data_IF_291496001299
#
_entry.id   IF_291496001299
#
_cell.length_a   1.000
_cell.length_b   1.000
_cell.length_c   1.000
_cell.angle_alpha   90.00
_cell.angle_beta   90.00
_cell.angle_gamma   90.00
#
_symmetry.space_group_name_H-M   'P 1'
#
loop_
_entity.id
_entity.type
_entity.pdbx_description
1 polymer ?
#
# COMPACT_ATOMS: atom_id res chain seq x y z
N UNK A 1 -30.87 -93.84 -42.64
CA UNK A 1 -30.41 -94.23 -40.94
C UNK A 1 -29.32 -93.00 -40.73
N UNK A 2 -29.24 -92.67 -39.85
CA UNK A 2 -28.15 -91.73 -39.20
C UNK A 2 -28.16 -90.68 -39.45
N UNK A 3 -28.93 -89.35 -38.37
CA UNK A 3 -28.40 -88.28 -37.62
C UNK A 3 -27.89 -87.01 -38.44
N UNK A 4 -28.28 -85.72 -37.95
CA UNK A 4 -28.10 -84.58 -37.54
C UNK A 4 -26.52 -84.11 -36.61
N UNK A 5 -26.46 -83.26 -37.35
CA UNK A 5 -25.59 -82.06 -36.15
C UNK A 5 -25.51 -80.61 -37.54
N UNK A 6 -25.46 -80.07 -36.10
CA UNK A 6 -25.54 -78.02 -36.10
C UNK A 6 -24.64 -77.43 -37.02
N UNK A 7 -24.95 -76.30 -37.73
CA UNK A 7 -24.33 -75.32 -37.55
C UNK A 7 -24.74 -73.71 -37.08
N UNK A 8 -24.41 -73.08 -36.25
CA UNK A 8 -25.18 -72.18 -35.50
C UNK A 8 -24.04 -70.82 -35.75
N UNK A 9 -25.03 -69.69 -36.63
CA UNK A 9 -24.26 -68.64 -36.61
C UNK A 9 -25.01 -67.27 -35.99
N UNK A 10 -23.90 -66.33 -35.22
CA UNK A 10 -24.76 -65.38 -34.54
C UNK A 10 -24.37 -63.99 -35.37
N UNK A 11 -25.60 -63.27 -35.83
CA UNK A 11 -25.41 -62.16 -35.98
C UNK A 11 -25.82 -60.74 -34.71
N UNK A 12 -24.68 -60.18 -34.52
CA UNK A 12 -24.52 -58.73 -33.10
C UNK A 12 -25.52 -58.66 -33.29
N UNK A 13 -25.80 -57.98 -32.04
CA UNK A 13 -27.27 -56.95 -31.19
C UNK A 13 -26.51 -55.74 -31.25
N UNK A 14 -27.05 -54.42 -31.89
CA UNK A 14 -26.53 -53.48 -31.88
C UNK A 14 -27.31 -52.99 -30.37
N UNK A 15 -26.22 -52.84 -29.63
CA UNK A 15 -26.11 -52.05 -28.09
C UNK A 15 -26.44 -50.48 -27.98
N UNK A 16 -27.50 -49.77 -28.25
CA UNK A 16 -27.78 -48.47 -28.59
C UNK A 16 -27.12 -48.00 -26.87
N UNK A 17 -26.21 -47.16 -26.50
CA UNK A 17 -25.68 -46.80 -25.76
C UNK A 17 -26.47 -45.00 -24.94
N UNK A 18 -27.47 -44.94 -24.11
CA UNK A 18 -28.01 -43.56 -23.70
C UNK A 18 -26.62 -43.33 -22.89
N UNK A 19 -26.05 -42.12 -23.42
CA UNK A 19 -25.43 -41.54 -22.54
C UNK A 19 -26.31 -40.54 -21.17
N UNK A 20 -25.92 -41.16 -20.27
CA UNK A 20 -26.40 -39.95 -18.62
C UNK A 20 -26.12 -38.91 -19.26
N UNK A 21 -26.86 -37.83 -18.79
CA UNK A 21 -26.65 -36.54 -18.59
C UNK A 21 -25.38 -36.23 -17.72
N UNK A 22 -24.37 -35.75 -17.82
CA UNK A 22 -22.96 -35.12 -16.96
C UNK A 22 -23.93 -33.93 -15.69
N UNK A 23 -24.28 -34.57 -14.59
CA UNK A 23 -24.06 -33.13 -13.88
C UNK A 23 -23.42 -32.74 -13.91
N UNK A 24 -23.07 -31.34 -14.14
CA UNK A 24 -22.33 -30.69 -14.06
C UNK A 24 -21.91 -30.19 -12.43
N UNK A 25 -20.71 -31.07 -12.09
CA UNK A 25 -20.31 -30.73 -10.51
C UNK A 25 -20.23 -29.10 -10.22
N UNK A 26 -20.73 -28.33 -9.14
CA UNK A 26 -20.33 -27.15 -9.10
C UNK A 26 -19.50 -27.12 -8.41
N UNK A 27 -18.74 -26.43 -9.32
CA UNK A 27 -16.92 -25.76 -9.53
C UNK A 27 -17.38 -25.09 -7.37
N UNK A 28 -16.31 -26.16 -6.44
CA UNK A 28 -16.21 -25.58 -5.33
C UNK A 28 -16.12 -23.77 -5.23
N UNK A 29 -16.88 -23.33 -4.42
CA UNK A 29 -16.90 -21.54 -4.16
C UNK A 29 -15.56 -21.61 -3.85
N UNK A 30 -15.07 -20.85 -4.48
CA UNK A 30 -13.48 -20.43 -4.09
C UNK A 30 -12.82 -19.67 -3.15
N UNK A 31 -12.67 -20.00 -2.25
CA UNK A 31 -12.91 -19.10 -1.06
C UNK A 31 -11.58 -18.62 -1.19
N UNK A 32 -11.21 -17.44 -1.31
CA UNK A 32 -10.02 -16.57 -1.60
C UNK A 32 -9.61 -16.26 0.05
N UNK A 33 -8.07 -16.38 0.28
CA UNK A 33 -7.59 -15.95 1.30
C UNK A 33 -7.86 -14.20 1.51
N UNK A 34 -8.01 -13.41 2.60
CA UNK A 34 -8.59 -12.28 2.71
C UNK A 34 -7.14 -11.70 3.61
N UNK A 35 -6.35 -12.45 4.14
CA UNK A 35 -4.93 -12.08 4.91
C UNK A 35 -3.66 -13.42 4.59
N UNK A 36 -2.61 -12.41 4.69
CA UNK A 36 -1.09 -13.04 4.70
C UNK A 36 -0.24 -12.71 5.67
N UNK A 37 -0.24 -13.32 6.79
CA UNK A 37 0.08 -13.11 7.79
C UNK A 37 -0.53 -12.78 8.61
N UNK A 38 0.31 -11.18 9.28
CA UNK A 38 -0.69 -10.39 9.89
C UNK A 38 -0.92 -9.11 8.73
N UNK A 39 -0.84 -9.22 7.28
CA UNK A 39 -1.48 -8.29 6.43
C UNK A 39 -2.79 -8.29 6.13
N UNK A 40 -3.96 -7.77 6.39
CA UNK A 40 -4.87 -7.75 5.35
C UNK A 40 -5.41 -7.30 4.13
N UNK A 41 -5.84 -7.48 3.08
CA UNK A 41 -6.00 -7.48 2.06
C UNK A 41 -7.13 -7.98 1.33
N UNK A 42 -7.60 -7.03 0.12
CA UNK A 42 -9.19 -6.99 -0.28
C UNK A 42 -9.01 -7.14 -1.52
N UNK A 43 -10.33 -7.69 -2.37
CA UNK A 43 -10.00 -7.46 -3.93
C UNK A 43 -10.35 -5.83 -3.94
N UNK A 44 -9.37 -5.42 -5.28
CA UNK A 44 -8.84 -5.99 -6.53
C UNK A 44 -7.42 -7.13 -6.40
N UNK A 45 -6.86 -6.77 -5.25
CA UNK A 45 -5.55 -7.82 -4.70
C UNK A 45 -6.51 -9.08 -4.40
N UNK A 46 -5.41 -9.81 -3.94
CA UNK A 46 -5.92 -11.13 -3.72
C UNK A 46 -4.48 -12.32 -4.40
N UNK A 47 -5.04 -13.23 -3.39
CA UNK A 47 -3.94 -14.70 -3.04
C UNK A 47 -4.09 -15.58 -4.10
N UNK A 48 -4.15 -15.81 -5.27
CA UNK A 48 -4.15 -17.43 -5.79
C UNK A 48 -5.55 -16.82 -7.26
N UNK A 49 -5.52 -18.11 -8.08
CA UNK A 49 -6.10 -18.18 -9.18
C UNK A 49 -7.41 -17.81 -9.20
N UNK A 50 -7.67 -16.53 -9.87
CA UNK A 50 -9.40 -15.56 -9.47
C UNK A 50 -9.65 -15.18 -8.57
N UNK A 51 -8.99 -14.78 -7.39
CA UNK A 51 -8.89 -13.91 -6.51
C UNK A 51 -8.78 -12.67 -6.72
N UNK A 52 -8.22 -12.00 -7.35
CA UNK A 52 -7.56 -10.81 -8.07
C UNK A 52 -8.07 -10.29 -8.82
N UNK A 53 -8.16 -8.44 -9.58
CA UNK A 53 -8.49 -8.34 -10.77
C UNK A 53 -6.36 -8.76 -11.81
N UNK A 54 -6.84 -8.80 -12.96
CA UNK A 54 -5.76 -8.60 -14.10
C UNK A 54 -4.37 -7.25 -13.49
N UNK A 55 -3.42 -8.42 -13.30
CA UNK A 55 -2.12 -7.06 -12.66
C UNK A 55 -1.95 -7.39 -11.20
N UNK A 56 -3.48 -7.52 -10.34
CA UNK A 56 -3.53 -7.38 -8.82
C UNK A 56 -3.17 -8.51 -8.00
N UNK A 57 -2.50 -9.95 -8.49
CA UNK A 57 -2.29 -10.62 -8.08
C UNK A 57 -0.83 -10.88 -6.74
N UNK A 58 -1.44 -11.27 -5.98
CA UNK A 58 -0.32 -11.15 -4.70
C UNK A 58 0.46 -12.14 -4.28
N UNK A 59 1.42 -12.57 -4.22
CA UNK A 59 2.17 -14.13 -3.81
C UNK A 59 2.15 -13.56 -2.31
N UNK A 60 1.76 -14.60 -1.09
CA UNK A 60 2.40 -15.05 0.09
C UNK A 60 3.42 -15.79 0.22
N UNK A 61 4.31 -15.31 0.12
CA UNK A 61 5.64 -16.13 0.75
C UNK A 61 5.73 -16.52 2.36
N UNK A 62 5.62 -17.83 2.72
CA UNK A 62 5.48 -18.20 3.49
C UNK A 62 7.12 -19.23 3.77
N UNK A 63 7.97 -18.30 4.55
CA UNK A 63 9.49 -18.80 4.78
C UNK A 63 8.83 -18.40 6.68
N UNK A 64 9.71 -19.02 7.47
CA UNK A 64 9.00 -20.04 8.88
C UNK A 64 9.10 -18.91 9.97
N UNK A 65 9.36 -17.49 9.76
CA UNK A 65 9.68 -16.61 10.72
C UNK A 65 8.50 -15.00 10.74
N UNK A 66 8.13 -15.29 9.03
CA UNK A 66 7.58 -13.96 9.22
C UNK A 66 6.96 -14.16 7.53
N UNK A 67 5.33 -14.27 7.71
CA UNK A 67 5.17 -14.64 5.96
C UNK A 67 4.62 -12.77 5.16
N UNK A 68 5.77 -12.81 4.12
CA UNK A 68 6.10 -11.69 3.15
C UNK A 68 4.67 -11.61 2.15
N UNK A 69 4.28 -10.41 2.08
CA UNK A 69 3.56 -10.33 0.91
C UNK A 69 4.24 -9.73 -0.42
N UNK A 70 3.92 -10.25 -1.56
CA UNK A 70 4.58 -10.08 -2.74
C UNK A 70 3.42 -9.74 -3.76
N UNK A 71 4.13 -8.48 -4.54
CA UNK A 71 3.70 -8.07 -6.06
C UNK A 71 4.36 -7.97 -6.91
N UNK A 72 3.44 -8.89 -8.05
CA UNK A 72 4.16 -9.05 -9.08
C UNK A 72 5.24 -9.45 -9.58
N UNK A 73 6.29 -8.59 -10.62
CA UNK A 73 7.62 -9.37 -10.72
C UNK A 73 8.62 -8.47 -11.82
N UNK A 74 9.78 -7.95 -11.26
CA UNK A 74 10.44 -8.26 -9.95
C UNK A 74 9.05 -8.74 -8.41
N UNK A 75 9.45 -9.36 -8.01
CA UNK A 75 8.29 -9.19 -6.58
C UNK A 75 8.68 -7.92 -5.78
N UNK A 76 7.84 -7.13 -5.62
CA UNK A 76 7.45 -6.11 -4.61
C UNK A 76 7.61 -6.35 -3.35
N UNK A 77 7.84 -6.16 -2.23
CA UNK A 77 7.55 -6.76 -0.80
C UNK A 77 6.60 -5.10 -0.26
N UNK A 78 5.01 -6.04 0.01
CA UNK A 78 3.98 -5.06 0.15
C UNK A 78 3.89 -5.25 1.34
N UNK A 79 4.01 -3.95 2.39
CA UNK A 79 4.22 -4.20 4.23
C UNK A 79 2.61 -4.04 4.54
N UNK A 80 2.07 -3.03 3.43
CA UNK A 80 0.57 -2.80 4.09
C UNK A 80 -0.18 -2.54 2.85
N UNK A 81 -1.45 -3.36 2.93
CA UNK A 81 -2.61 -3.31 1.61
C UNK A 81 -3.50 -1.89 2.61
N UNK A 82 -4.20 -0.70 2.18
CA UNK A 82 -4.94 0.22 3.17
C UNK A 82 -6.12 -0.71 1.78
N UNK A 83 -7.21 -0.55 2.51
CA UNK A 83 -8.35 -1.17 1.53
C UNK A 83 -9.76 -0.25 2.08
N UNK A 84 -9.48 0.28 3.17
CA UNK A 84 -10.02 0.79 3.67
C UNK A 84 -10.61 2.19 3.97
N UNK A 85 -11.43 3.22 3.66
CA UNK A 85 -11.80 4.46 3.71
C UNK A 85 -10.88 5.15 2.33
N UNK A 86 -11.68 5.12 1.10
CA UNK A 86 -11.99 6.46 0.73
C UNK A 86 -10.96 7.16 -0.51
N UNK A 87 -9.29 7.22 -0.20
CA UNK A 87 -9.05 8.62 -1.05
C UNK A 87 -7.38 8.06 -1.32
N UNK A 88 -6.62 6.61 -1.13
CA UNK A 88 -5.09 6.51 -1.28
C UNK A 88 -5.36 5.02 -2.21
N UNK A 89 -5.03 5.18 -2.97
CA UNK A 89 -4.70 4.04 -4.00
C UNK A 89 -3.09 3.94 -4.10
N UNK A 90 -2.43 3.83 -2.48
CA UNK A 90 -0.56 3.86 -2.95
C UNK A 90 -0.60 2.04 -2.22
N UNK A 91 0.77 1.84 -2.48
CA UNK A 91 1.22 0.62 -1.70
C UNK A 91 2.65 1.20 -1.28
N UNK A 92 3.17 1.01 0.08
CA UNK A 92 4.44 1.06 0.29
C UNK A 92 5.46 0.33 -0.14
N UNK A 93 6.62 0.09 -0.50
CA UNK A 93 7.52 -0.21 -1.52
C UNK A 93 9.01 -0.21 -1.28
N UNK A 94 10.05 -1.20 -1.49
CA UNK A 94 11.39 -0.92 -0.66
C UNK A 94 11.99 -1.11 -1.93
N UNK A 95 12.49 -0.20 -2.44
CA UNK A 95 13.30 -0.34 -3.78
C UNK A 95 14.82 0.40 -3.33
N UNK A 96 15.50 -0.79 -3.37
CA UNK A 96 17.22 -0.65 -3.31
C UNK A 96 18.02 -1.36 -3.53
N UNK A 97 19.24 -0.84 -4.15
CA UNK A 97 19.81 -1.56 -5.61
C UNK A 97 21.24 -1.20 -5.38
N UNK A 98 22.28 -2.40 -5.34
CA UNK A 98 23.63 -2.31 -5.15
C UNK A 98 24.32 -2.39 -6.85
N UNK A 99 25.14 -1.81 -6.96
CA UNK A 99 25.45 -1.70 -8.59
C UNK A 99 26.74 -1.31 -8.47
N UNK A 100 27.48 -2.38 -9.55
CA UNK A 100 29.26 -2.54 -9.20
C UNK A 100 29.66 -1.60 -10.69
N UNK A 101 30.21 -0.81 -10.56
CA UNK A 101 31.23 0.12 -11.55
C UNK A 101 32.21 -0.28 -12.46
N UNK A 102 32.12 -0.30 -14.04
CA UNK A 102 33.33 -0.45 -14.35
C UNK A 102 34.22 0.57 -14.38
N UNK A 103 35.49 -0.10 -14.65
CA UNK A 103 36.35 0.43 -15.15
C UNK A 103 36.40 2.14 -15.90
N UNK A 104 36.48 2.89 -16.11
CA UNK A 104 36.38 4.23 -16.90
C UNK A 104 36.98 3.54 -18.33
N UNK A 105 36.26 3.86 -19.50
CA UNK A 105 36.40 3.32 -20.56
C UNK A 105 36.66 5.02 -21.23
N UNK A 106 36.30 6.21 -21.20
CA UNK A 106 36.31 7.10 -21.87
C UNK A 106 35.52 8.34 -20.71
N UNK A 107 35.57 9.56 -21.26
CA UNK A 107 34.86 10.65 -20.41
C UNK A 107 33.32 10.64 -21.22
N UNK A 108 32.50 10.44 -20.50
CA UNK A 108 30.99 10.37 -20.63
C UNK A 108 30.48 9.52 -20.51
N UNK A 109 31.20 8.29 -21.24
CA UNK A 109 30.89 6.65 -21.22
C UNK A 109 30.04 6.56 -19.93
N UNK A 110 28.85 5.84 -19.85
CA UNK A 110 28.23 5.16 -18.88
C UNK A 110 28.80 3.87 -18.46
N UNK A 111 29.63 3.87 -17.62
CA UNK A 111 30.13 2.78 -16.64
C UNK A 111 29.34 1.71 -16.04
N UNK A 112 28.12 2.38 -15.85
CA UNK A 112 26.90 0.93 -15.51
C UNK A 112 25.38 1.65 -15.67
N UNK A 113 24.57 1.07 -15.60
CA UNK A 113 23.18 1.33 -15.33
C UNK A 113 22.52 0.11 -14.51
N UNK A 114 21.11 0.87 -13.88
CA UNK A 114 20.30 -0.09 -13.44
C UNK A 114 19.02 0.33 -13.71
N UNK A 115 18.12 -0.64 -14.11
CA UNK A 115 16.64 -0.74 -14.51
C UNK A 115 15.97 -0.94 -13.31
N UNK A 116 14.60 -0.29 -12.80
CA UNK A 116 13.69 -0.45 -12.37
C UNK A 116 12.24 -0.92 -12.67
N UNK A 117 11.51 -1.67 -13.06
CA UNK A 117 10.51 -1.96 -13.96
C UNK A 117 9.50 -2.44 -12.39
N UNK A 118 8.57 -1.40 -12.82
CA UNK A 118 7.19 -1.51 -11.73
C UNK A 118 6.75 -3.53 -12.06
N UNK A 119 5.72 -3.68 -10.97
CA UNK A 119 5.20 -4.85 -11.17
C UNK A 119 3.80 -4.85 -12.19
N UNK A 120 3.54 -4.38 -13.30
CA UNK A 120 2.67 -4.01 -14.40
C UNK A 120 2.05 -2.59 -14.54
N UNK A 121 1.31 -2.75 -15.57
CA UNK A 121 0.64 -1.66 -15.99
C UNK A 121 -0.54 -1.07 -14.40
N UNK A 122 -0.57 -1.60 -13.99
CA UNK A 122 -1.88 -1.17 -12.53
C UNK A 122 -0.73 0.21 -11.87
N UNK A 123 0.42 -0.06 -11.64
CA UNK A 123 1.20 0.61 -11.18
C UNK A 123 2.15 1.58 -11.44
N UNK A 124 2.72 2.32 -10.35
CA UNK A 124 3.60 3.73 -10.64
C UNK A 124 4.37 3.98 -9.63
N UNK A 125 5.57 4.13 -9.52
CA UNK A 125 5.72 5.14 -8.51
C UNK A 125 5.51 6.60 -8.43
N UNK A 126 5.42 7.00 -7.24
CA UNK A 126 4.39 8.42 -6.88
C UNK A 126 5.57 9.14 -7.37
N UNK A 127 4.89 10.08 -8.24
CA UNK A 127 5.45 11.78 -8.48
C UNK A 127 5.02 12.73 -7.29
N UNK A 128 5.09 12.20 -6.02
CA UNK A 128 4.74 13.29 -5.25
C UNK A 128 5.66 14.08 -4.43
N UNK A 129 5.75 15.27 -4.31
CA UNK A 129 7.19 16.52 -3.91
C UNK A 129 7.81 15.55 -3.03
N UNK A 130 7.63 14.40 -1.77
CA UNK A 130 8.62 13.78 -0.93
C UNK A 130 9.55 12.55 -1.81
N UNK A 131 9.13 11.99 -2.95
CA UNK A 131 9.38 11.24 -3.74
C UNK A 131 10.95 11.49 -3.93
N UNK A 132 12.23 10.77 -3.84
CA UNK A 132 13.63 10.90 -3.69
C UNK A 132 13.95 9.74 -4.24
N UNK A 133 14.85 10.23 -5.36
CA UNK A 133 16.18 8.93 -5.78
C UNK A 133 17.43 9.31 -4.39
N UNK A 134 17.81 8.63 -3.69
CA UNK A 134 19.59 8.50 -3.12
C UNK A 134 20.24 7.66 -3.72
N UNK A 135 21.49 8.30 -4.50
CA UNK A 135 22.51 7.40 -4.85
C UNK A 135 23.67 7.92 -3.49
N UNK A 136 24.31 6.94 -3.33
CA UNK A 136 25.46 6.74 -2.45
C UNK A 136 26.60 5.88 -2.96
N UNK A 137 27.63 6.62 -3.04
CA UNK A 137 29.01 6.27 -3.55
C UNK A 137 29.96 7.58 -3.75
N UNK A 138 31.29 7.48 -4.51
CA UNK A 138 32.23 8.55 -4.74
C UNK A 138 32.51 8.25 -6.03
N UNK A 139 32.69 9.53 -6.82
CA UNK A 139 32.96 9.58 -8.26
C UNK A 139 32.24 9.44 -9.36
N UNK A 140 31.14 9.71 -9.04
CA UNK A 140 29.83 9.19 -10.22
C UNK A 140 28.98 10.51 -10.26
N UNK A 141 28.48 10.53 -11.73
CA UNK A 141 27.39 11.19 -12.08
C UNK A 141 26.32 10.36 -12.19
N UNK A 142 25.09 10.29 -11.88
CA UNK A 142 23.89 9.64 -11.84
C UNK A 142 22.76 10.34 -13.00
N UNK A 143 22.40 9.95 -13.85
CA UNK A 143 21.19 10.42 -14.38
C UNK A 143 20.16 9.05 -14.52
N UNK A 144 18.67 9.88 -14.23
CA UNK A 144 17.54 9.60 -14.22
C UNK A 144 17.10 9.75 -15.16
N UNK A 145 16.53 8.60 -15.86
CA UNK A 145 15.63 8.21 -16.98
C UNK A 145 14.57 7.55 -17.21
N UNK A 146 13.67 8.00 -17.83
CA UNK A 146 12.09 7.77 -18.53
C UNK A 146 11.92 7.38 -19.42
N UNK A 147 11.78 6.27 -20.10
CA UNK A 147 11.54 6.12 -21.47
C UNK A 147 12.71 7.23 -22.27
N UNK A 148 14.15 7.28 -21.61
CA UNK A 148 15.38 7.44 -22.24
C UNK A 148 15.48 9.23 -22.41
N UNK A 149 14.04 9.71 -21.48
CA UNK A 149 14.17 11.59 -21.66
C UNK A 149 14.71 11.61 -19.86
N UNK A 150 15.80 12.33 -19.81
CA UNK A 150 16.22 13.01 -18.29
C UNK A 150 15.22 13.91 -17.61
N UNK A 151 15.21 12.71 -16.44
CA UNK A 151 14.11 13.30 -15.50
C UNK A 151 14.97 14.20 -14.40
N UNK A 152 16.05 13.64 -13.88
CA UNK A 152 16.82 14.82 -13.34
C UNK A 152 18.22 14.22 -13.43
N UNK A 153 19.34 14.44 -12.86
CA UNK A 153 20.87 14.24 -12.34
C UNK A 153 21.37 14.46 -11.18
N UNK A 154 22.30 13.75 -10.71
CA UNK A 154 22.98 14.63 -9.62
C UNK A 154 24.65 13.60 -9.50
N UNK A 155 25.70 14.45 -9.02
CA UNK A 155 26.97 14.27 -8.98
C UNK A 155 27.16 14.03 -7.51
N UNK A 156 27.89 12.72 -7.31
CA UNK A 156 28.36 11.98 -5.73
C UNK A 156 29.99 12.61 -5.88
N UNK A 157 30.58 13.19 -5.05
CA UNK A 157 32.14 13.53 -4.75
C UNK A 157 32.29 12.52 -3.72
N UNK A 158 33.83 12.79 -3.68
CA UNK A 158 34.12 12.55 -1.81
C UNK A 158 35.64 12.74 -1.28
N UNK A 159 35.79 13.16 -0.50
CA UNK A 159 37.43 13.90 0.38
C UNK A 159 38.04 12.37 0.39
N UNK A 160 39.24 12.56 0.63
CA UNK A 160 40.14 11.33 0.98
C UNK A 160 39.23 10.94 2.26
N UNK A 161 39.69 9.39 2.32
CA UNK A 161 38.83 8.37 3.77
C UNK A 161 39.30 8.85 4.91
N UNK A 162 40.34 9.52 5.43
CA UNK A 162 39.91 10.14 6.81
C UNK A 162 39.19 11.23 6.86
N UNK A 163 39.08 12.18 5.83
CA UNK A 163 38.45 13.26 5.79
C UNK A 163 36.62 12.90 5.86
N UNK A 164 36.51 11.65 5.05
CA UNK A 164 35.21 11.25 5.10
C UNK A 164 34.93 10.86 6.49
N UNK A 165 35.92 10.03 6.95
CA UNK A 165 35.67 9.19 8.75
C UNK A 165 35.19 10.40 9.45
N UNK A 166 35.64 11.81 9.18
CA UNK A 166 35.54 12.74 10.29
C UNK A 166 34.05 13.58 10.11
N UNK A 167 33.89 13.22 8.73
CA UNK A 167 31.97 13.87 8.35
C UNK A 167 31.06 13.92 9.59
N UNK A 168 30.16 14.91 10.56
CA UNK A 168 29.03 14.32 10.59
C UNK A 168 28.10 13.70 10.01
N UNK A 169 26.95 12.98 10.34
CA UNK A 169 25.87 13.12 9.90
C UNK A 169 25.02 13.91 9.70
N UNK A 170 24.28 13.88 8.10
CA UNK A 170 24.03 15.43 7.38
C UNK A 170 23.11 14.47 6.68
N UNK A 171 22.73 15.67 6.06
CA UNK A 171 22.12 15.93 4.23
C UNK A 171 22.96 15.16 3.17
N UNK A 172 22.16 14.58 2.26
CA UNK A 172 22.81 14.16 1.13
C UNK A 172 23.02 15.09 -0.05
N UNK A 173 23.69 15.70 -0.04
CA UNK A 173 24.24 16.77 -1.02
C UNK A 173 25.68 16.71 -1.43
N UNK A 174 25.81 16.12 -2.37
CA UNK A 174 26.84 15.84 -3.37
C UNK A 174 28.22 15.01 -3.14
N UNK A 175 28.44 15.04 -1.57
CA UNK A 175 29.62 14.73 -0.61
C UNK A 175 29.29 12.93 -0.24
N UNK A 176 29.80 12.06 -0.78
CA UNK A 176 29.43 10.43 -0.18
C UNK A 176 28.08 9.97 -0.65
N UNK A 177 26.98 11.02 -1.31
CA UNK A 177 25.47 10.68 -1.64
C UNK A 177 25.21 11.89 -2.50
N UNK A 178 23.90 11.62 -3.47
CA UNK A 178 23.50 13.01 -3.71
C UNK A 178 21.83 12.10 -3.94
N UNK A 179 20.97 13.18 -4.26
CA UNK A 179 19.56 13.23 -4.56
C UNK A 179 19.56 14.08 -5.55
N UNK A 180 18.13 12.94 -5.92
CA UNK A 180 17.56 13.21 -7.19
C UNK A 180 15.50 13.41 -6.89
N UNK A 181 15.17 14.67 -7.46
CA UNK A 181 13.70 14.22 -6.80
C UNK A 181 12.75 13.38 -7.87
N UNK A 182 12.47 13.10 -7.23
CA UNK A 182 10.83 12.13 -8.25
C UNK A 182 9.77 13.22 -8.54
N UNK A 183 9.66 14.07 -9.41
CA UNK A 183 8.35 14.83 -9.54
C UNK A 183 7.50 14.51 -10.51
N UNK A 184 7.38 13.16 -11.14
CA UNK A 184 7.00 12.40 -12.35
C UNK A 184 6.61 11.04 -11.75
N UNK A 185 5.37 10.75 -12.21
CA UNK A 185 5.23 9.38 -12.01
C UNK A 185 5.97 8.27 -13.01
N UNK A 186 6.79 7.19 -12.23
CA UNK A 186 7.44 6.49 -13.09
C UNK A 186 7.43 4.88 -12.94
N UNK A 187 6.64 4.53 -13.72
CA UNK A 187 6.73 3.27 -14.35
C UNK A 187 7.78 2.53 -14.56
N UNK A 188 8.29 2.68 -14.50
CA UNK A 188 9.91 2.05 -14.92
C UNK A 188 11.03 2.98 -14.94
N UNK A 189 12.15 3.20 -14.70
CA UNK A 189 13.35 4.15 -15.26
C UNK A 189 14.32 3.38 -14.92
N UNK A 190 15.28 3.86 -15.71
CA UNK A 190 16.80 3.90 -15.99
C UNK A 190 18.05 4.48 -15.36
N UNK A 191 18.64 4.36 -14.40
CA UNK A 191 19.77 5.14 -13.97
C UNK A 191 20.93 4.79 -14.65
N UNK A 192 21.47 5.87 -15.06
CA UNK A 192 23.00 5.57 -15.91
C UNK A 192 23.56 6.48 -14.78
N UNK A 193 24.68 5.89 -14.77
CA UNK A 193 26.17 6.41 -13.91
C UNK A 193 27.05 6.12 -14.73
N UNK A 194 28.00 6.86 -14.68
CA UNK A 194 29.13 7.85 -15.64
C UNK A 194 30.27 8.12 -14.45
N UNK A 195 31.00 7.39 -14.41
CA UNK A 195 32.70 8.08 -13.49
C UNK A 195 33.04 9.48 -13.91
N UNK A 196 33.02 10.28 -13.55
CA UNK A 196 33.48 11.44 -13.49
C UNK A 196 34.78 11.56 -13.58
N UNK A 197 35.91 10.83 -13.39
CA UNK A 197 36.95 10.82 -13.92
C UNK A 197 38.32 11.50 -12.62
N UNK A 198 37.93 12.05 -12.09
CA UNK A 198 39.24 12.93 -11.12
C UNK A 198 38.78 12.62 -9.41
N UNK A 199 39.56 12.41 -8.68
CA UNK A 199 39.07 11.78 -7.54
C UNK A 199 39.24 10.89 -6.75
N UNK A 200 38.58 10.72 -5.41
CA UNK A 200 38.28 9.59 -4.63
C UNK A 200 37.06 8.47 -5.85
N UNK A 201 37.30 7.49 -5.84
CA UNK A 201 36.09 6.96 -6.71
C UNK A 201 36.22 5.15 -6.11
N UNK A 202 34.89 5.16 -6.00
CA UNK A 202 34.58 3.58 -5.52
C UNK A 202 33.84 2.86 -6.41
N UNK A 203 33.93 1.13 -6.21
CA UNK A 203 33.36 0.50 -7.46
C UNK A 203 31.84 -0.17 -6.84
N UNK A 204 31.24 0.03 -5.81
CA UNK A 204 30.47 -0.39 -5.31
C UNK A 204 29.32 0.84 -4.48
N UNK A 205 28.25 0.67 -5.76
CA UNK A 205 27.31 1.89 -5.57
C UNK A 205 26.13 1.19 -5.28
N UNK A 206 25.45 2.06 -4.08
CA UNK A 206 24.10 2.25 -3.41
C UNK A 206 22.73 3.13 -4.12
N UNK A 207 21.72 2.52 -4.59
CA UNK A 207 20.63 3.67 -4.65
C UNK A 207 19.54 3.14 -4.22
N UNK A 208 18.74 3.92 -3.61
CA UNK A 208 17.32 3.84 -3.38
C UNK A 208 16.11 4.83 -3.98
N UNK A 209 15.24 4.29 -3.52
CA UNK A 209 14.08 5.46 -3.73
C UNK A 209 13.13 5.54 -2.84
N UNK A 210 12.75 6.74 -1.98
CA UNK A 210 12.00 6.68 -0.71
C UNK A 210 10.94 7.70 -0.88
N UNK A 211 9.89 7.48 -0.03
CA UNK A 211 8.64 8.75 0.01
C UNK A 211 8.74 9.68 1.23
N UNK A 212 9.99 9.97 1.36
CA UNK A 212 10.73 10.90 2.52
C UNK A 212 11.80 11.73 2.34
N UNK A 213 11.88 12.93 2.16
CA UNK A 213 12.91 13.59 2.11
C UNK A 213 13.81 13.58 3.71
N UNK A 214 14.06 13.01 4.35
CA UNK A 214 14.47 12.59 5.79
C UNK A 214 16.01 11.90 5.40
N UNK A 215 16.18 11.40 4.31
CA UNK A 215 17.34 10.05 4.65
C UNK A 215 18.66 11.06 5.02
N UNK A 216 19.26 10.59 6.34
CA UNK A 216 20.18 11.28 7.22
C UNK A 216 21.44 9.90 6.39
N UNK A 217 22.30 10.46 5.56
CA UNK A 217 23.35 10.01 5.12
C UNK A 217 24.85 10.27 6.27
N UNK A 218 24.97 9.00 6.74
CA UNK A 218 25.95 8.54 7.28
C UNK A 218 27.28 7.82 6.47
N UNK A 219 28.41 8.75 6.93
CA UNK A 219 29.82 8.26 6.29
C UNK A 219 29.90 6.49 5.98
N UNK A 220 29.59 5.85 7.42
CA UNK A 220 29.80 4.31 7.26
C UNK A 220 28.71 3.65 6.21
N UNK A 221 27.73 4.32 5.56
CA UNK A 221 26.71 3.47 4.25
C UNK A 221 27.25 3.13 3.37
N UNK A 222 28.76 4.28 2.96
CA UNK A 222 29.38 3.92 2.10
C UNK A 222 30.15 2.11 1.71
N UNK A 223 29.84 1.96 3.28
CA UNK A 223 30.63 0.57 2.92
C UNK A 223 29.62 -0.40 3.49
N UNK A 224 28.54 -0.49 4.42
CA UNK A 224 27.88 -0.95 4.35
C UNK A 224 26.98 -1.73 3.61
N UNK A 225 25.77 -2.75 3.55
CA UNK A 225 25.08 -2.64 2.78
C UNK A 225 23.72 -1.72 3.52
N UNK A 226 23.13 -0.97 2.70
CA UNK A 226 21.72 -0.47 3.20
C UNK A 226 20.65 -1.78 3.67
N UNK A 227 20.55 -1.86 5.04
CA UNK A 227 19.23 -2.71 5.42
C UNK A 227 17.89 -1.70 4.72
N UNK A 228 16.79 -2.37 4.69
CA UNK A 228 15.70 -2.03 3.73
C UNK A 228 14.62 -1.34 5.27
N UNK A 229 15.43 -2.09 6.40
CA UNK A 229 15.10 -1.65 7.63
C UNK A 229 15.46 0.21 8.25
N UNK A 230 16.13 0.90 7.22
CA UNK A 230 16.70 2.71 7.45
C UNK A 230 15.89 3.01 6.13
N UNK A 231 15.77 2.78 5.62
CA UNK A 231 14.94 3.55 4.03
C UNK A 231 13.50 3.95 4.64
N UNK A 232 13.05 5.04 4.61
CA UNK A 232 11.78 4.73 4.66
C UNK A 232 11.21 4.33 3.03
N UNK A 233 9.75 3.52 3.18
CA UNK A 233 9.62 2.55 1.55
C UNK A 233 9.41 3.71 0.88
N UNK A 234 9.30 3.58 -0.57
CA UNK A 234 9.02 4.60 -1.84
C UNK A 234 7.23 4.40 -1.85
N UNK A 235 6.56 4.99 -2.13
CA UNK A 235 5.40 5.18 -2.10
C UNK A 235 4.96 4.47 -4.25
N UNK A 236 3.41 3.61 -4.25
CA UNK A 236 3.55 3.28 -5.33
C UNK A 236 1.89 3.27 -5.36
N UNK A 237 1.82 4.02 -6.31
CA UNK A 237 0.09 4.87 -6.88
C UNK A 237 -0.08 3.62 -8.00
N UNK A 238 -1.14 3.39 -7.69
CA UNK A 238 -2.22 2.08 -8.77
C UNK A 238 -3.43 2.61 -9.01
N UNK A 239 -3.62 2.06 -10.06
CA UNK A 239 -4.97 1.93 -11.25
C UNK A 239 -5.71 0.95 -11.99
N UNK A 240 -6.83 0.97 -11.91
CA UNK A 240 -7.55 0.11 -12.92
C UNK A 240 -7.22 0.55 -14.28
N UNK A 241 -6.29 -0.07 -14.94
CA UNK A 241 -5.72 0.16 -16.53
C UNK A 241 -6.41 -0.43 -17.23
N UNK A 242 -8.30 -0.88 -17.30
CA UNK A 242 -8.39 -1.20 -18.35
C UNK A 242 -9.18 0.07 -19.51
N UNK A 243 -9.39 0.80 -19.07
CA UNK A 243 -9.38 2.34 -19.53
C UNK A 243 -8.62 3.35 -19.42
N UNK A 244 -8.34 4.25 -20.03
CA UNK A 244 -7.54 5.41 -19.80
C UNK A 244 -8.17 6.34 -18.91
N UNK A 245 -9.35 6.59 -18.76
CA UNK A 245 -10.21 7.44 -17.40
C UNK A 245 -11.42 7.00 -17.19
N UNK A 246 -12.26 7.51 -16.53
CA UNK A 246 -13.45 7.22 -16.14
C UNK A 246 -14.51 7.17 -16.90
N UNK A 247 -14.67 8.37 -18.03
CA UNK A 247 -15.76 8.55 -18.68
C UNK A 247 -15.55 7.46 -20.20
N UNK A 248 -14.55 7.22 -20.63
CA UNK A 248 -14.25 5.81 -21.39
C UNK A 248 -14.40 4.24 -20.13
N UNK A 249 -13.74 4.42 -19.08
CA UNK A 249 -14.93 3.36 -18.25
C UNK A 249 -15.98 2.95 -18.18
N UNK A 250 -16.86 4.41 -18.11
CA UNK A 250 -18.19 4.10 -17.90
C UNK A 250 -18.99 3.46 -19.25
N UNK A 251 -18.07 3.68 -20.45
CA UNK A 251 -18.88 3.92 -21.72
C UNK A 251 -18.40 2.14 -21.85
N UNK A 252 -17.54 1.79 -21.22
CA UNK A 252 -17.23 0.22 -21.66
C UNK A 252 -18.19 -0.34 -20.27
N UNK A 253 -18.78 -0.91 -20.40
CA UNK A 253 -19.37 -1.79 -18.98
C UNK A 253 -19.01 -3.11 -19.17
N UNK A 254 -18.22 -3.45 -19.51
CA UNK A 254 -17.82 -5.25 -19.87
C UNK A 254 -16.85 -4.95 -19.20
N UNK A 255 -15.65 -4.40 -19.31
CA UNK A 255 -14.50 -3.99 -18.61
C UNK A 255 -14.65 -3.16 -16.94
N UNK A 256 -15.75 -2.97 -17.04
CA UNK A 256 -16.10 -1.88 -15.47
C UNK A 256 -15.70 -2.41 -14.08
N UNK A 257 -14.66 -1.87 -13.75
CA UNK A 257 -14.30 -2.45 -12.16
C UNK A 257 -15.17 -1.90 -11.17
N UNK A 258 -16.10 -0.53 -10.96
CA UNK A 258 -17.17 -0.37 -9.72
C UNK A 258 -18.55 -1.10 -10.12
N UNK A 259 -18.22 -2.19 -9.55
CA UNK A 259 -19.26 -2.88 -9.61
C UNK A 259 -20.36 -3.10 -8.64
N UNK A 260 -19.95 -2.04 -7.69
CA UNK A 260 -20.74 -1.98 -6.28
C UNK A 260 -21.98 -1.19 -6.58
N UNK A 261 -22.82 -1.33 -6.29
CA UNK A 261 -23.89 -0.21 -5.70
C UNK A 261 -23.54 0.79 -5.03
N UNK A 262 -23.35 1.84 -5.36
CA UNK A 262 -23.48 3.62 -5.19
C UNK A 262 -21.55 3.62 -4.83
N UNK A 263 -21.13 2.78 -5.67
CA UNK A 263 -19.62 3.14 -6.38
C UNK A 263 -19.46 4.35 -7.26
N UNK A 264 -18.22 5.03 -6.97
CA UNK A 264 -18.46 6.57 -7.93
C UNK A 264 -16.68 5.71 -8.61
N UNK A 265 -16.59 5.93 -9.58
CA UNK A 265 -14.94 6.56 -10.55
C UNK A 265 -14.27 7.76 -10.06
N UNK A 266 -13.19 7.70 -9.83
CA UNK A 266 -12.45 8.39 -10.17
C UNK A 266 -11.05 8.79 -10.84
N UNK A 267 -10.73 9.48 -11.53
CA UNK A 267 -9.71 9.15 -12.50
C UNK A 267 -8.28 9.19 -11.88
N UNK A 268 -7.43 8.87 -12.40
CA UNK A 268 -5.85 8.58 -11.99
C UNK A 268 -4.57 8.95 -12.43
N UNK A 269 -4.17 10.13 -11.53
CA UNK A 269 -2.91 10.12 -12.24
C UNK A 269 -1.83 9.50 -12.84
N UNK A 270 -1.73 8.72 -12.98
CA UNK A 270 -1.07 7.35 -13.68
C UNK A 270 -2.02 6.84 -14.92
N UNK A 271 -2.75 7.67 -15.13
CA UNK A 271 -3.52 7.12 -16.12
C UNK A 271 -4.55 5.92 -15.68
N UNK A 272 -6.00 5.84 -16.15
CA UNK A 272 -6.90 4.92 -15.75
C UNK A 272 -8.09 5.48 -14.92
N UNK A 273 -8.40 4.72 -13.59
CA UNK A 273 -9.08 5.01 -12.54
C UNK A 273 -9.14 4.23 -11.41
N UNK A 274 -10.10 4.82 -10.42
CA UNK A 274 -9.67 3.53 -9.26
C UNK A 274 -11.61 3.98 -8.53
N UNK A 275 -12.08 3.31 -8.35
CA UNK A 275 -13.32 3.17 -7.96
C UNK A 275 -13.48 3.76 -6.11
N UNK A 276 -14.15 4.21 -6.05
CA UNK A 276 -14.49 4.54 -4.32
C UNK A 276 -15.99 4.66 -3.76
N UNK A 277 -16.29 4.32 -2.85
CA UNK A 277 -17.80 4.03 -2.18
C UNK A 277 -17.99 5.58 -2.49
N UNK A 278 -19.89 5.42 -2.93
CA UNK A 278 -20.13 6.57 -2.99
C UNK A 278 -20.40 7.48 -1.02
N UNK A 279 -20.01 9.01 -1.28
CA UNK A 279 -20.39 9.63 0.33
C UNK A 279 -21.74 9.18 1.13
N UNK A 280 -21.10 8.70 2.45
CA UNK A 280 -22.19 7.68 3.04
C UNK A 280 -22.57 6.07 2.76
N UNK A 281 -21.34 6.16 2.11
CA UNK A 281 -21.20 4.56 2.11
C UNK A 281 -19.71 3.70 2.23
N UNK A 282 -19.15 3.02 2.62
CA UNK A 282 -17.87 2.37 3.20
C UNK A 282 -17.66 1.12 3.06
N UNK A 283 -17.22 0.48 2.68
CA UNK A 283 -16.19 -0.98 2.01
C UNK A 283 -15.56 -1.25 0.56
N UNK A 284 -16.05 -2.50 0.09
CA UNK A 284 -15.54 -2.42 -0.95
C UNK A 284 -16.05 -2.31 -2.49
N UNK A 285 -15.89 -1.35 -3.34
CA UNK A 285 -16.32 -1.06 -4.28
C UNK A 285 -16.08 -1.47 -5.50
N UNK A 286 -15.43 -2.65 -5.32
CA UNK A 286 -15.20 -3.46 -6.26
C UNK A 286 -15.54 -4.59 -6.46
N UNK A 287 -16.54 -5.18 -5.60
CA UNK A 287 -17.36 -6.88 -4.52
C UNK A 287 -18.46 -5.73 -5.08
N UNK A 288 -19.75 -7.07 -5.94
CA UNK A 288 -21.04 -6.65 -6.37
C UNK A 288 -21.66 -6.25 -4.15
N UNK A 289 -22.54 -5.52 -4.46
CA UNK A 289 -22.91 -5.09 -3.13
C UNK A 289 -21.84 -4.41 -1.74
N UNK A 290 -20.68 -4.47 -2.36
CA UNK A 290 -19.53 -4.42 -1.21
C UNK A 290 -19.37 -3.04 -0.56
N UNK A 291 -20.37 -1.88 -1.13
CA UNK A 291 -20.28 -0.24 -0.38
C UNK A 291 -21.71 -1.07 0.32
N UNK A 292 -21.57 -0.44 1.35
CA UNK A 292 -22.74 -1.00 2.08
C UNK A 292 -22.66 0.69 3.00
N UNK A 293 -24.24 1.09 3.61
CA UNK A 293 -24.42 2.31 3.94
C UNK A 293 -23.62 2.84 5.44
N UNK A 294 -23.01 3.49 5.80
CA UNK A 294 -21.87 3.98 7.11
C UNK A 294 -22.74 3.60 8.59
N UNK A 295 -24.37 3.52 8.55
CA UNK A 295 -25.24 3.45 9.33
C UNK A 295 -25.36 1.67 9.83
N UNK A 296 -24.80 0.71 8.93
CA UNK A 296 -24.70 -0.60 9.24
C UNK A 296 -23.66 -0.76 10.10
N UNK A 297 -22.71 0.34 10.18
CA UNK A 297 -21.64 0.04 10.94
C UNK A 297 -21.33 0.79 12.47
N UNK A 298 -21.95 2.37 12.04
CA UNK A 298 -21.70 3.23 12.69
C UNK A 298 -23.24 3.47 13.46
N UNK A 299 -23.08 3.65 14.54
CA UNK A 299 -24.26 3.79 15.46
C UNK A 299 -24.44 5.38 16.04
N UNK A 300 -25.55 6.34 16.20
CA UNK A 300 -25.69 7.32 16.88
C UNK A 300 -25.38 7.30 18.31
N UNK A 301 -25.29 5.81 18.69
CA UNK A 301 -25.09 5.57 20.29
C UNK A 301 -24.69 4.30 20.53
N UNK A 302 -24.00 4.13 21.53
CA UNK A 302 -23.27 2.46 21.36
C UNK A 302 -24.41 1.47 22.12
N UNK A 303 -23.89 0.69 21.25
CA UNK A 303 -24.85 -0.57 21.91
C UNK A 303 -24.32 -0.68 23.26
N UNK A 304 -25.60 -1.78 23.70
CA UNK A 304 -25.41 -1.97 25.11
C UNK A 304 -24.74 -2.96 25.25
N UNK A 305 -24.08 -3.65 26.26
CA UNK A 305 -22.99 -4.01 26.93
C UNK A 305 -21.34 -3.55 26.08
N UNK A 306 -21.35 -2.36 25.14
CA UNK A 306 -20.06 -2.10 24.70
C UNK A 306 -18.46 -2.10 25.44
N UNK A 307 -17.62 -3.10 25.04
CA UNK A 307 -16.34 -2.77 25.83
C UNK A 307 -15.69 -1.44 25.84
N UNK A 308 -15.73 -1.31 26.84
CA UNK A 308 -15.22 0.48 27.54
C UNK A 308 -13.70 0.21 27.60
N UNK A 309 -13.45 -1.07 27.65
CA UNK A 309 -11.60 -0.86 28.02
C UNK A 309 -11.33 -2.00 27.46
N UNK A 310 -9.84 -1.81 26.83
CA UNK A 310 -8.53 -2.63 25.91
C UNK A 310 -7.72 -2.93 26.58
N UNK A 311 -7.36 -3.69 27.50
CA UNK A 311 -5.67 -3.70 28.02
C UNK A 311 -6.31 -2.59 29.06
N UNK A 312 -5.69 -1.61 29.07
CA UNK A 312 -5.26 -0.48 29.97
C UNK A 312 -5.76 0.54 29.60
N UNK A 313 -6.27 0.50 28.06
CA UNK A 313 -6.62 1.66 27.64
C UNK A 313 -8.18 2.08 27.67
N UNK A 314 -9.05 3.13 27.83
CA UNK A 314 -10.41 3.48 28.04
C UNK A 314 -10.75 3.72 26.35
N UNK A 315 -11.61 3.49 25.82
CA UNK A 315 -12.34 2.96 24.70
C UNK A 315 -13.70 3.55 24.65
N UNK A 316 -14.12 5.11 25.28
CA UNK A 316 -14.99 5.86 25.33
C UNK A 316 -15.51 6.05 23.51
N UNK A 317 -16.86 6.06 23.62
CA UNK A 317 -18.30 6.27 21.75
C UNK A 317 -17.40 7.84 22.15
N UNK A 318 -16.86 8.52 20.67
CA UNK A 318 -17.41 7.65 19.33
C UNK A 318 -16.34 6.42 18.66
N UNK A 319 -15.48 6.23 19.40
CA UNK A 319 -14.75 5.07 19.27
C UNK A 319 -14.89 3.66 19.72
N UNK A 320 -14.65 2.80 18.96
CA UNK A 320 -15.45 0.99 19.67
C UNK A 320 -14.38 0.03 19.06
N UNK A 321 -14.69 -1.30 19.24
CA UNK A 321 -13.93 -2.65 19.13
C UNK A 321 -14.63 -3.78 18.73
N UNK A 322 -15.91 -3.40 18.73
CA UNK A 322 -16.97 -4.46 18.14
C UNK A 322 -17.95 -3.43 17.30
N UNK A 323 -18.78 -4.13 16.48
CA UNK A 323 -19.70 -3.81 15.60
C UNK A 323 -20.96 -3.01 16.46
N UNK A 324 -21.20 -1.93 15.78
CA UNK A 324 -22.65 -1.19 16.50
C UNK A 324 -21.75 -0.80 18.15
N UNK A 325 -20.56 -0.37 18.37
CA UNK A 325 -20.10 0.59 19.41
C UNK A 325 -18.90 1.41 18.82
N UNK A 326 -18.85 1.65 17.79
CA UNK A 326 -18.20 3.06 17.03
C UNK A 326 -19.42 3.76 16.41
N UNK A 327 -19.09 5.32 16.47
CA UNK A 327 -20.14 6.04 15.46
C UNK A 327 -19.67 6.05 13.77
N UNK A 328 -18.44 5.04 13.26
CA UNK A 328 -18.64 5.27 12.11
C UNK A 328 -17.22 4.35 11.59
N UNK A 329 -16.75 3.68 10.68
CA UNK A 329 -16.15 2.79 10.48
C UNK A 329 -14.69 3.16 10.73
N UNK A 330 -14.19 4.45 10.16
CA UNK A 330 -12.69 5.29 10.49
C UNK A 330 -12.22 5.18 12.08
N UNK A 331 -13.71 5.42 13.07
CA UNK A 331 -13.48 5.04 14.60
C UNK A 331 -13.43 3.77 15.17
N UNK A 332 -13.45 2.51 14.30
CA UNK A 332 -13.60 1.08 15.04
C UNK A 332 -11.48 1.19 14.92
N UNK A 333 -11.46 0.77 16.09
CA UNK A 333 -10.43 0.06 16.58
C UNK A 333 -9.89 -1.56 17.26
N UNK A 334 -8.88 -2.08 16.72
CA UNK A 334 -8.79 -3.41 17.01
C UNK A 334 -7.54 -3.64 18.35
N UNK A 335 -8.51 -4.78 19.59
CA UNK A 335 -8.16 -4.98 20.38
C UNK A 335 -7.53 -6.05 20.26
N UNK A 336 -6.23 -6.50 20.51
CA UNK A 336 -5.67 -7.67 20.40
C UNK A 336 -5.16 -8.40 21.44
N UNK A 337 -6.43 -9.63 22.10
CA UNK A 337 -6.18 -10.40 23.37
C UNK A 337 -4.82 -11.12 23.44
N UNK A 338 -3.89 -11.09 22.38
CA UNK A 338 -3.55 -12.08 21.96
C UNK A 338 -1.50 -11.87 22.99
N UNK A 339 -1.59 -10.84 23.51
CA UNK A 339 -0.63 -9.99 24.11
C UNK A 339 -1.29 -9.67 26.11
N UNK A 340 -0.71 -10.00 26.72
CA UNK A 340 -1.02 -9.85 28.32
C UNK A 340 -0.24 -9.00 29.07
N UNK A 341 -0.71 -7.25 29.24
CA UNK A 341 -2.25 -6.90 28.16
C UNK A 341 -2.43 -6.73 27.25
N UNK A 342 -3.62 -6.62 27.44
CA UNK A 342 -4.56 -6.51 25.62
C UNK A 342 -4.07 -5.32 25.41
N UNK A 343 -3.73 -5.04 23.79
CA UNK A 343 -3.27 -3.90 23.22
C UNK A 343 -4.35 -3.44 22.36
N UNK A 344 -4.60 -2.09 22.36
CA UNK A 344 -5.41 -1.39 21.28
C UNK A 344 -4.66 -1.15 20.38
N UNK A 345 -5.45 -1.32 18.85
CA UNK A 345 -4.06 -0.66 17.88
C UNK A 345 -5.38 -0.03 16.79
N UNK A 346 -4.64 1.05 15.96
CA UNK A 346 -5.56 1.86 14.91
C UNK A 346 -5.24 1.14 13.82
N UNK A 347 -4.03 0.89 13.52
CA UNK A 347 -3.14 0.53 12.57
C UNK A 347 -2.34 -0.66 13.44
N UNK A 348 -1.57 -1.31 12.25
CA UNK A 348 -0.67 -2.60 12.39
C UNK A 348 0.58 -2.01 13.41
N UNK A 349 0.85 -0.32 13.50
CA UNK A 349 2.40 0.05 12.93
C UNK A 349 2.15 0.92 14.63
N UNK A 350 0.12 1.65 14.32
CA UNK A 350 0.47 2.51 15.48
C UNK A 350 -0.80 2.10 16.80
N UNK A 351 0.25 1.54 18.10
CA UNK A 351 -0.46 1.39 19.10
C UNK A 351 -1.21 2.68 20.02
N UNK A 352 -2.79 2.72 19.99
CA UNK A 352 -2.99 3.88 21.33
C UNK A 352 -3.14 3.33 22.60
N UNK A 353 -2.49 4.30 23.12
CA UNK A 353 -2.19 4.50 24.66
C UNK A 353 -2.84 5.13 25.58
N UNK A 354 -4.10 5.86 24.57
CA UNK A 354 -4.63 7.24 25.52
C UNK A 354 -6.09 7.79 24.47
N UNK A 355 -7.21 7.69 24.66
CA UNK A 355 -8.07 8.56 23.86
C UNK A 355 -9.00 9.83 24.73
N UNK A 356 -8.64 11.05 24.17
CA UNK A 356 -9.25 11.76 24.86
C UNK A 356 -10.40 12.56 23.50
N UNK A 357 -11.85 12.11 24.39
CA UNK A 357 -13.07 13.11 23.81
C UNK A 357 -13.32 14.80 23.74
N UNK A 358 -12.87 15.05 24.95
CA UNK A 358 -13.20 16.85 25.13
C UNK A 358 -11.83 17.57 24.91
N UNK A 359 -10.45 16.63 24.37
CA UNK A 359 -9.30 17.40 24.06
C UNK A 359 -9.18 17.06 22.68
N UNK A 360 -10.40 16.31 21.81
CA UNK A 360 -10.43 15.39 20.41
C UNK A 360 -8.95 14.96 19.99
N UNK A 361 -8.89 14.16 20.78
CA UNK A 361 -6.91 13.64 20.47
C UNK A 361 -7.17 12.31 21.02
N UNK A 362 -6.32 11.30 20.18
CA UNK A 362 -5.83 10.13 20.04
C UNK A 362 -4.25 10.44 20.95
N UNK A 363 -3.95 9.58 21.72
CA UNK A 363 -2.32 9.52 21.98
C UNK A 363 -2.28 8.36 20.94
N UNK A 364 -1.21 8.11 20.17
CA UNK A 364 -0.82 6.58 19.93
C UNK A 364 0.87 6.54 19.85
N UNK A 365 1.16 4.75 20.11
CA UNK A 365 2.79 4.44 20.01
C UNK A 365 3.02 4.09 19.16
N UNK A 366 4.12 4.73 18.22
CA UNK A 366 4.30 3.40 16.81
C UNK A 366 5.36 2.29 17.83
N UNK A 367 4.80 1.61 16.96
CA UNK A 367 5.82 -0.15 17.28
C UNK A 367 6.92 -0.07 16.46
N UNK A 368 8.42 -0.08 17.49
CA UNK A 368 9.48 -0.38 17.09
C UNK A 368 9.39 -2.07 16.56
N UNK A 369 8.95 -1.53 15.11
CA UNK A 369 9.29 -3.22 14.18
C UNK A 369 10.98 -2.01 13.57
N UNK A 370 11.61 -3.08 13.17
CA UNK A 370 12.66 -2.37 12.64
C UNK A 370 12.22 -1.73 11.57
N UNK A 371 12.88 0.04 11.25
CA UNK A 371 12.31 0.79 10.19
C UNK A 371 11.01 1.04 10.11
N UNK A 372 10.54 2.21 11.47
CA UNK A 372 9.58 2.65 11.45
C UNK A 372 9.85 4.30 12.01
N UNK A 373 10.21 5.14 9.98
CA UNK A 373 10.29 6.38 10.03
C UNK A 373 9.15 6.37 9.07
N UNK A 374 7.64 6.93 8.86
CA UNK A 374 7.11 7.58 7.87
C UNK A 374 5.96 7.78 8.76
N UNK A 375 5.90 9.49 8.70
CA UNK A 375 4.74 9.88 8.92
C UNK A 375 3.21 9.55 8.49
N UNK A 376 2.24 9.43 8.87
CA UNK A 376 1.08 8.57 8.52
C UNK A 376 0.68 10.01 8.24
N UNK A 377 -0.30 10.30 7.19
CA UNK A 377 -0.75 10.53 6.41
C UNK A 377 -1.99 10.42 6.34
N UNK A 378 -1.94 9.10 6.44
CA UNK A 378 -3.59 8.08 6.45
C UNK A 378 -4.80 8.63 7.13
N UNK A 379 -5.01 9.94 6.83
CA UNK A 379 -6.62 10.32 7.19
C UNK A 379 -6.09 11.94 7.49
N UNK A 380 -7.35 12.15 6.67
CA UNK A 380 -7.70 13.70 6.53
C UNK A 380 -8.47 14.36 7.84
N UNK A 381 -8.11 13.52 8.78
CA UNK A 381 -9.19 14.16 10.34
C UNK A 381 -7.71 14.22 11.01
N UNK A 382 -6.91 13.74 10.86
CA UNK A 382 -5.79 13.34 11.59
C UNK A 382 -4.40 13.46 11.72
N UNK A 383 -3.70 14.63 12.52
CA UNK A 383 -2.42 14.96 12.32
C UNK A 383 -1.15 14.70 13.81
N UNK A 384 -0.30 14.30 12.89
CA UNK A 384 0.87 13.98 13.78
C UNK A 384 2.09 14.21 14.08
N UNK A 385 3.08 13.70 15.24
CA UNK A 385 4.07 14.25 16.03
C UNK A 385 5.19 13.45 16.77
N UNK A 386 6.31 12.90 15.75
CA UNK A 386 6.86 11.94 16.84
C UNK A 386 7.06 10.84 17.15
N UNK A 387 7.52 9.77 17.77
CA UNK A 387 7.68 8.83 18.01
C UNK A 387 6.43 8.39 19.16
N UNK A 388 6.34 8.72 19.97
CA UNK A 388 4.61 8.66 20.49
C UNK A 388 4.20 10.04 19.75
N UNK A 389 3.28 10.44 19.51
CA UNK A 389 2.20 11.85 19.39
C UNK A 389 0.77 11.83 19.33
N UNK A 390 0.62 12.83 19.50
CA UNK A 390 -1.08 13.24 19.47
C UNK A 390 -1.47 12.98 18.46
N UNK A 391 -2.68 12.58 18.26
CA UNK A 391 -3.59 12.93 16.49
C UNK A 391 -4.62 13.41 17.50
N UNK A 392 -5.34 14.69 16.32
CA UNK A 392 -6.42 15.29 16.64
C UNK A 392 -7.63 14.54 15.70
N UNK A 393 -8.49 14.32 16.05
CA UNK A 393 -9.95 13.57 15.28
C UNK A 393 -10.94 14.35 15.29
N UNK A 394 -12.02 13.49 13.79
CA UNK A 394 -13.11 14.18 13.82
C UNK A 394 -14.19 12.93 13.58
N UNK A 395 -15.08 12.94 13.73
CA UNK A 395 -16.17 12.19 13.75
C UNK A 395 -17.10 11.89 12.14
N UNK A 396 -16.74 13.09 10.85
CA UNK A 396 -17.38 12.70 9.67
C UNK A 396 -16.93 14.31 9.02
N UNK A 397 -16.82 13.95 8.18
CA UNK A 397 -16.05 15.04 7.20
C UNK A 397 -16.66 16.51 7.08
N UNK A 398 -17.81 16.94 6.94
CA UNK A 398 -18.17 18.01 6.65
C UNK A 398 -17.98 19.20 8.01
N UNK A 399 -17.69 20.31 7.67
CA UNK A 399 -17.33 21.35 8.39
C UNK A 399 -18.50 21.18 9.69
N UNK A 400 -17.89 21.81 10.42
CA UNK A 400 -19.27 22.34 11.52
C UNK A 400 -20.23 23.47 11.32
N UNK A 401 -19.84 24.48 9.90
CA UNK A 401 -20.95 24.78 9.27
C UNK A 401 -21.89 24.49 8.52
N UNK A 402 -21.57 23.20 7.72
CA UNK A 402 -22.39 22.52 6.68
C UNK A 402 -22.72 21.20 7.59
N UNK A 403 -22.47 21.13 8.89
CA UNK A 403 -23.04 20.06 9.98
C UNK A 403 -24.02 20.66 9.96
N UNK A 404 -23.98 21.81 10.71
CA UNK A 404 -25.29 22.57 11.37
C UNK A 404 -25.94 22.51 10.50
N UNK A 405 -25.70 23.40 9.51
CA UNK A 405 -27.01 23.60 8.15
C UNK A 405 -27.89 21.99 7.61
N UNK A 406 -27.01 20.69 7.60
CA UNK A 406 -27.46 19.01 8.02
C UNK A 406 -27.71 18.65 9.02
N UNK A 407 -29.03 18.76 9.64
CA UNK A 407 -29.56 17.86 10.85
C UNK A 407 -29.41 16.64 10.77
N UNK A 408 -28.98 15.97 9.35
CA UNK A 408 -28.94 14.60 9.57
C UNK A 408 -27.08 14.19 9.31
N UNK A 409 -26.44 15.22 9.44
CA UNK A 409 -25.37 14.88 9.51
C UNK A 409 -24.44 16.03 10.98
N UNK A 410 -25.35 16.71 11.68
CA UNK A 410 -24.77 16.97 12.82
C UNK A 410 -24.28 16.09 13.97
N UNK A 411 -23.51 15.69 14.70
CA UNK A 411 -23.23 14.75 15.92
C UNK A 411 -23.54 15.43 17.16
N UNK A 412 -23.36 16.12 17.18
CA UNK A 412 -23.21 16.82 18.88
C UNK A 412 -24.27 17.02 19.46
N UNK A 413 -24.42 15.64 19.87
CA UNK A 413 -26.03 15.59 20.56
C UNK A 413 -26.41 15.79 22.06
N UNK A 414 -26.08 16.13 22.46
CA UNK A 414 -25.95 16.49 24.37
C UNK A 414 -26.03 18.11 24.01
N UNK A 415 -27.23 18.37 25.47
CA UNK A 415 -27.19 19.75 25.06
C UNK A 415 -26.17 20.81 25.74
N UNK A 416 -25.01 20.36 26.10
CA UNK A 416 -23.77 20.65 26.38
C UNK A 416 -22.75 20.87 25.61
N UNK A 417 -22.93 20.03 24.21
CA UNK A 417 -21.86 19.98 23.42
C UNK A 417 -21.70 21.02 22.30
N UNK A 418 -20.89 21.20 22.00
CA UNK A 418 -20.62 21.90 20.62
C UNK A 418 -19.94 21.60 19.85
N UNK A 419 -19.87 21.65 18.49
CA UNK A 419 -18.96 21.12 17.60
C UNK A 419 -17.59 21.93 17.20
N UNK A 420 -16.92 21.59 17.27
CA UNK A 420 -15.65 22.54 16.73
C UNK A 420 -14.75 21.78 15.74
N UNK A 421 -14.55 22.76 15.02
CA UNK A 421 -13.62 21.89 13.49
C UNK A 421 -12.20 21.46 13.95
N UNK A 422 -11.98 20.45 13.03
CA UNK A 422 -10.55 20.01 13.41
C UNK A 422 -9.18 20.86 12.41
N UNK A 423 -8.76 21.72 12.90
CA UNK A 423 -7.61 22.30 11.51
C UNK A 423 -5.58 21.68 12.06
N UNK A 424 -5.08 21.68 10.81
CA UNK A 424 -4.13 21.07 10.90
C UNK A 424 -3.01 21.57 11.52
N UNK A 425 -3.76 23.12 12.62
CA UNK A 425 -2.29 23.72 12.56
C UNK A 425 -1.59 23.54 13.68
#
# INVERSE_FOLDING_TARGET
>A
MVLTMAAITLLPLLVTLLAAPATAAAAPVRRCPTSCGLIDFSYPFGVGPGCSLPGFNLTCDANTYSKRLLLGSPSVTVDYTILASGFISSLAVNIVRTVRMRPRAGAGTVSASASWDGPGRPFAISGASNMSLFVLGCGVTATLLDRGAAVGNCSVACAGEEVMRRLPNGLCVGVGCCRIDVGVHLRAFTLNLSRTGDGVSRDKLTFFVTGQDRYTFRPSDLDRDIHLDMVPPARLDWAIPSQPDCRHAMDDRVTYACVSNQSECRDSPIGGYACHCSRGFSGNPYAVDGCVPDQVYGSTQPKANCPTMCGNVSVPFPFGTELGCFARIHLYLTCNPGRSPAILQMTQHSLVTDISIDEGVLRIQKRSGPGDFLGDRDTTLYSFSGESGMVKWAVDDPTCREAMLNNKEYRCLSAHSHCVDVTDD
#
